data_IF_786555653756
#
_entry.id   IF_786555653756
#
_cell.length_a   1.000
_cell.length_b   1.000
_cell.length_c   1.000
_cell.angle_alpha   90.00
_cell.angle_beta   90.00
_cell.angle_gamma   90.00
#
_symmetry.space_group_name_H-M   'P 1'
#
loop_
_entity.id
_entity.type
_entity.pdbx_description
1 polymer ?
#
# COMPACT_ATOMS: atom_id res chain seq x y z
N UNK A 1 11.43 34.58 25.84
CA UNK A 1 10.52 35.19 24.60
C UNK A 1 11.81 34.55 23.88
N UNK A 2 10.63 33.87 22.80
CA UNK A 2 11.04 32.87 21.41
C UNK A 2 11.84 33.96 20.15
N UNK A 3 12.59 34.51 19.94
CA UNK A 3 13.34 34.67 18.74
C UNK A 3 12.65 34.22 17.79
N UNK A 4 12.14 33.43 17.13
CA UNK A 4 12.24 32.23 16.42
C UNK A 4 10.57 33.16 15.47
N UNK A 5 9.69 33.37 16.68
CA UNK A 5 8.46 33.17 16.04
C UNK A 5 7.55 35.50 15.85
N UNK A 6 8.87 36.34 15.93
CA UNK A 6 8.49 37.41 15.57
C UNK A 6 9.57 37.90 15.07
N UNK A 7 9.46 38.76 14.14
CA UNK A 7 10.35 40.12 13.54
C UNK A 7 10.59 41.10 13.89
N UNK A 8 9.79 41.32 15.71
CA UNK A 8 9.72 42.72 16.07
C UNK A 8 11.04 42.22 17.22
N UNK A 9 11.53 41.00 17.83
CA UNK A 9 12.10 41.44 18.57
C UNK A 9 13.89 40.80 18.05
N UNK A 10 13.83 39.95 16.34
CA UNK A 10 15.03 40.09 15.73
C UNK A 10 14.93 39.29 14.57
N UNK A 11 15.41 39.97 13.42
CA UNK A 11 15.42 39.05 11.64
C UNK A 11 15.98 37.85 12.31
N UNK A 12 17.39 37.87 12.56
CA UNK A 12 18.46 37.28 12.95
C UNK A 12 18.09 35.61 12.66
N UNK A 13 16.74 35.38 13.67
CA UNK A 13 16.44 34.19 13.78
C UNK A 13 15.27 33.72 13.37
N UNK A 14 14.45 34.68 13.18
CA UNK A 14 13.15 34.41 12.48
C UNK A 14 12.65 34.20 11.34
N UNK A 15 11.69 33.06 11.70
CA UNK A 15 11.29 31.77 10.96
C UNK A 15 9.59 32.20 10.58
N UNK A 16 9.46 32.05 9.76
CA UNK A 16 7.74 32.75 9.14
C UNK A 16 6.79 31.66 9.66
N UNK A 17 7.48 30.40 9.50
CA UNK A 17 6.54 28.96 10.07
C UNK A 17 6.78 28.85 11.09
N UNK A 18 7.50 29.15 12.19
CA UNK A 18 7.53 29.01 13.15
C UNK A 18 6.87 29.42 14.31
N UNK A 19 5.81 28.85 15.01
CA UNK A 19 4.69 28.82 15.86
C UNK A 19 4.70 29.05 17.20
N UNK A 20 5.80 28.42 17.82
CA UNK A 20 6.40 28.56 19.09
C UNK A 20 7.86 27.37 19.55
N UNK A 21 7.73 26.76 20.40
CA UNK A 21 7.33 27.08 21.67
C UNK A 21 7.82 28.01 23.05
N UNK A 22 8.53 27.21 23.54
CA UNK A 22 9.56 27.89 24.75
C UNK A 22 11.29 28.26 24.24
N UNK A 23 11.35 29.14 25.15
CA UNK A 23 13.05 29.29 25.16
C UNK A 23 13.44 30.33 26.49
N UNK A 24 14.46 29.53 27.06
CA UNK A 24 15.24 29.77 28.34
C UNK A 24 16.47 29.85 28.93
N UNK A 25 16.93 30.40 29.27
CA UNK A 25 18.62 30.06 29.79
C UNK A 25 18.64 29.82 31.37
N UNK A 26 19.52 29.06 32.10
CA UNK A 26 19.56 28.82 33.03
C UNK A 26 21.76 28.71 33.57
N UNK A 27 21.82 29.28 34.82
CA UNK A 27 23.26 29.46 34.82
C UNK A 27 23.58 27.59 34.62
N UNK A 28 22.85 26.53 35.24
CA UNK A 28 23.50 25.44 34.84
C UNK A 28 23.37 24.45 33.74
N UNK A 29 21.88 25.17 32.99
CA UNK A 29 21.11 24.12 31.99
C UNK A 29 21.92 25.07 30.51
N UNK A 30 22.31 26.01 30.86
CA UNK A 30 22.68 26.61 29.39
C UNK A 30 21.74 27.48 28.68
N UNK A 31 21.52 27.66 27.68
CA UNK A 31 20.22 27.88 26.64
C UNK A 31 19.73 27.19 26.47
N UNK A 32 18.68 26.97 26.18
CA UNK A 32 17.61 26.05 25.76
C UNK A 32 16.53 26.85 24.84
N UNK A 33 15.60 25.80 23.85
CA UNK A 33 14.95 26.69 23.30
C UNK A 33 14.33 25.22 22.37
N UNK A 34 13.15 25.32 22.32
CA UNK A 34 12.02 24.26 22.04
C UNK A 34 11.16 24.74 20.60
N UNK A 35 11.20 24.96 19.63
CA UNK A 35 10.80 25.59 18.48
C UNK A 35 10.12 24.86 17.65
N UNK A 36 8.81 24.56 17.87
CA UNK A 36 7.51 24.38 16.96
C UNK A 36 7.45 24.80 15.56
N UNK A 37 7.51 24.36 14.14
CA UNK A 37 7.32 24.87 13.09
C UNK A 37 6.20 24.16 12.46
N UNK A 38 5.36 24.87 11.66
CA UNK A 38 4.38 24.31 10.45
C UNK A 38 4.72 25.02 8.73
N UNK A 39 4.76 24.07 8.01
CA UNK A 39 4.61 24.32 7.09
C UNK A 39 4.66 23.22 5.80
N UNK A 40 3.39 23.87 4.73
CA UNK A 40 2.89 23.03 4.15
C UNK A 40 2.36 21.45 4.38
N UNK A 41 1.63 21.32 5.76
CA UNK A 41 1.42 20.62 6.25
C UNK A 41 1.85 19.58 7.30
N UNK A 42 3.32 19.63 6.99
CA UNK A 42 4.02 18.96 8.43
C UNK A 42 4.54 20.20 9.03
N UNK A 43 4.48 19.25 10.09
CA UNK A 43 4.81 19.90 11.85
C UNK A 43 6.06 19.08 12.21
N UNK A 44 6.95 20.12 12.21
CA UNK A 44 8.28 19.80 13.07
C UNK A 44 8.51 20.21 14.59
N UNK A 45 8.94 19.59 15.47
CA UNK A 45 9.55 20.19 15.93
C UNK A 45 11.38 20.13 16.24
N UNK A 46 11.81 21.47 17.00
CA UNK A 46 13.36 21.40 16.83
C UNK A 46 13.51 21.31 18.64
N UNK A 47 14.62 20.92 19.32
CA UNK A 47 14.95 20.53 20.54
C UNK A 47 16.64 21.72 20.57
N UNK A 48 16.83 22.72 21.24
CA UNK A 48 18.05 22.56 21.55
C UNK A 48 18.80 22.95 23.38
N UNK A 49 19.58 22.25 24.16
CA UNK A 49 19.20 22.26 25.25
C UNK A 49 20.83 21.99 25.51
N UNK A 50 21.34 23.11 26.76
CA UNK A 50 22.72 23.06 27.56
C UNK A 50 24.13 23.95 26.25
N UNK A 51 22.80 24.91 25.53
CA UNK A 51 24.00 25.44 24.78
C UNK A 51 24.68 26.78 25.08
N UNK A 52 25.86 26.46 24.30
CA UNK A 52 26.50 27.72 25.10
C UNK A 52 26.04 29.09 24.75
N UNK A 53 26.32 30.28 25.49
CA UNK A 53 26.52 31.70 24.72
C UNK A 53 27.43 31.49 23.58
N UNK A 54 27.25 32.56 22.54
CA UNK A 54 28.19 32.19 21.82
C UNK A 54 29.16 33.88 21.57
N UNK A 55 29.79 33.99 21.00
CA UNK A 55 30.46 35.66 21.15
C UNK A 55 29.49 36.74 20.42
N UNK A 56 29.82 38.19 20.91
CA UNK A 56 28.65 39.00 20.89
C UNK A 56 27.14 38.81 20.63
N UNK A 57 26.75 38.25 21.77
CA UNK A 57 25.25 38.22 22.20
C UNK A 57 24.61 37.28 20.87
N UNK A 58 25.56 35.97 20.40
CA UNK A 58 24.38 34.92 19.84
C UNK A 58 24.07 34.58 20.15
N UNK A 59 22.71 34.13 20.27
CA UNK A 59 22.57 33.09 21.44
C UNK A 59 22.35 31.79 20.43
N UNK A 60 22.92 30.83 20.13
CA UNK A 60 23.25 29.45 19.50
C UNK A 60 21.84 28.40 19.25
N UNK A 61 21.39 28.37 20.80
CA UNK A 61 20.13 27.74 20.70
C UNK A 61 19.40 28.26 19.41
N UNK A 62 18.61 29.26 19.18
CA UNK A 62 18.27 29.80 18.26
C UNK A 62 18.63 29.54 17.14
N UNK A 63 19.69 30.22 16.91
CA UNK A 63 20.43 30.01 15.55
C UNK A 63 20.45 27.97 15.13
N UNK A 64 20.81 27.24 16.01
CA UNK A 64 20.88 26.04 15.86
C UNK A 64 18.88 25.27 15.76
N UNK A 65 17.82 25.57 16.46
CA UNK A 65 16.69 25.10 15.97
C UNK A 65 16.58 25.88 14.76
N UNK A 66 16.99 27.25 14.10
CA UNK A 66 16.64 27.83 13.17
C UNK A 66 17.29 26.54 12.23
N UNK A 67 18.72 26.05 12.21
CA UNK A 67 18.79 25.21 11.05
C UNK A 67 18.63 24.23 10.94
N UNK A 68 18.49 23.63 12.10
CA UNK A 68 17.49 22.17 12.29
C UNK A 68 16.22 21.87 11.78
N UNK A 69 15.03 23.08 11.46
CA UNK A 69 13.84 23.00 10.92
C UNK A 69 14.10 23.35 10.22
N UNK A 70 15.20 24.30 9.12
CA UNK A 70 15.53 24.48 8.03
C UNK A 70 16.06 23.39 6.87
N UNK A 71 16.96 22.89 7.62
CA UNK A 71 17.41 21.42 7.24
C UNK A 71 16.13 20.06 7.25
N UNK A 72 15.41 20.22 8.05
CA UNK A 72 14.49 19.36 8.46
C UNK A 72 13.47 19.49 7.11
N UNK A 73 13.16 19.93 6.34
CA UNK A 73 11.78 21.08 6.05
C UNK A 73 12.72 21.02 4.52
N UNK A 74 13.59 21.04 4.47
CA UNK A 74 14.51 20.57 2.99
C UNK A 74 14.61 19.32 2.37
N UNK A 75 15.43 18.74 3.68
CA UNK A 75 15.57 16.90 3.42
C UNK A 75 14.51 16.28 3.84
N UNK A 76 13.25 17.14 4.06
CA UNK A 76 12.36 15.61 4.24
C UNK A 76 11.03 16.26 4.26
N UNK A 77 10.09 15.45 3.40
CA UNK A 77 8.65 15.63 3.13
C UNK A 77 8.43 14.07 2.66
N UNK A 78 6.71 14.50 1.95
CA UNK A 78 5.85 13.14 1.73
C UNK A 78 5.92 13.23 0.44
N UNK A 79 7.30 12.16 -0.25
CA UNK A 79 7.51 11.70 -1.27
C UNK A 79 6.32 10.46 -1.87
N UNK A 80 5.84 11.09 -3.10
CA UNK A 80 5.00 9.89 -3.94
C UNK A 80 6.28 8.49 -4.17
N UNK A 81 5.95 7.64 -3.32
CA UNK A 81 6.76 6.03 -3.65
C UNK A 81 5.59 4.94 -4.59
N UNK A 82 4.02 5.58 -4.65
CA UNK A 82 3.90 4.38 -5.74
C UNK A 82 2.32 5.43 -6.57
N UNK A 83 1.61 5.08 -7.66
CA UNK A 83 1.00 5.79 -8.66
C UNK A 83 -0.24 4.90 -8.64
N UNK A 84 -1.49 5.89 -8.77
CA UNK A 84 -2.83 4.91 -8.61
C UNK A 84 -2.46 4.41 -10.03
N UNK A 85 -2.10 4.75 -10.84
CA UNK A 85 -2.21 4.60 -12.57
C UNK A 85 -0.85 3.62 -12.92
N UNK A 86 -0.16 3.09 -12.15
CA UNK A 86 0.87 2.42 -11.88
C UNK A 86 0.49 0.75 -11.97
N UNK A 87 0.74 -0.19 -12.96
CA UNK A 87 0.07 -1.82 -12.78
C UNK A 87 1.55 -2.44 -12.10
N UNK A 88 0.79 -2.65 -10.59
CA UNK A 88 1.88 -3.52 -9.75
C UNK A 88 2.14 -4.58 -9.25
N UNK A 89 0.92 -5.69 -10.27
CA UNK A 89 0.55 -6.99 -10.18
C UNK A 89 -0.05 -7.52 -10.95
N UNK A 90 -0.36 -8.83 -11.71
CA UNK A 90 -1.35 -9.25 -12.44
C UNK A 90 -1.82 -10.91 -11.59
N UNK A 91 -3.25 -10.95 -11.63
CA UNK A 91 -3.93 -11.53 -11.33
C UNK A 91 -4.02 -12.78 -12.06
N UNK A 92 -4.59 -13.93 -12.26
CA UNK A 92 -4.90 -15.10 -13.03
C UNK A 92 -6.57 -15.23 -13.04
N UNK A 93 -7.32 -14.91 -13.77
CA UNK A 93 -8.73 -14.99 -14.26
C UNK A 93 -9.60 -16.17 -14.62
N UNK A 94 -10.20 -16.99 -13.84
CA UNK A 94 -11.06 -17.66 -14.65
C UNK A 94 -12.61 -17.58 -15.00
N UNK A 95 -12.91 -18.32 -16.04
CA UNK A 95 -14.19 -17.98 -16.41
C UNK A 95 -14.17 -16.73 -17.77
N UNK A 96 -12.88 -16.71 -17.90
CA UNK A 96 -13.06 -15.42 -18.79
C UNK A 96 -12.54 -16.00 -20.48
N UNK A 97 -12.99 -15.42 -21.62
CA UNK A 97 -12.46 -15.97 -22.60
C UNK A 97 -11.60 -15.06 -23.59
N UNK A 98 -11.58 -14.06 -22.76
CA UNK A 98 -10.79 -12.72 -23.75
C UNK A 98 -9.33 -12.46 -22.84
N UNK A 99 -9.21 -12.89 -21.80
CA UNK A 99 -7.83 -13.01 -21.11
C UNK A 99 -7.53 -13.97 -19.65
N UNK A 100 -6.61 -14.40 -19.59
CA UNK A 100 -6.30 -14.88 -18.48
C UNK A 100 -5.91 -14.75 -17.32
N UNK A 101 -5.63 -12.97 -16.95
CA UNK A 101 -4.83 -12.28 -16.14
C UNK A 101 -6.02 -11.23 -16.52
N UNK A 102 -5.83 -10.16 -14.91
CA UNK A 102 -6.50 -8.67 -14.84
C UNK A 102 -5.83 -8.39 -14.06
N UNK A 103 -4.89 -7.09 -14.72
CA UNK A 103 -3.89 -5.70 -14.05
C UNK A 103 -4.71 -5.23 -13.12
N UNK A 104 -3.61 -5.17 -11.33
CA UNK A 104 -3.97 -4.50 -10.82
C UNK A 104 -3.21 -3.40 -10.50
N UNK A 105 -3.89 -2.74 -10.18
CA UNK A 105 -3.56 -0.92 -9.87
C UNK A 105 -3.72 -0.43 -7.96
N UNK A 106 -2.81 0.22 -7.68
CA UNK A 106 -3.11 0.75 -6.45
C UNK A 106 -3.89 1.69 -6.62
N UNK A 107 -5.34 1.33 -5.32
CA UNK A 107 -7.01 2.21 -5.31
C UNK A 107 -6.13 3.81 -5.45
N UNK A 108 -5.58 4.53 -5.00
CA UNK A 108 -5.11 5.93 -5.09
C UNK A 108 -3.29 5.97 -4.92
N UNK A 109 -2.94 7.11 -5.07
CA UNK A 109 -1.66 7.39 -5.25
C UNK A 109 -0.94 7.45 -3.60
N UNK A 110 0.24 6.45 -3.75
CA UNK A 110 0.73 6.62 -1.80
C UNK A 110 2.09 7.95 -1.91
N UNK A 111 1.96 8.24 -0.48
CA UNK A 111 2.86 9.23 -0.25
C UNK A 111 3.25 8.50 0.89
N UNK A 112 4.90 8.93 1.28
CA UNK A 112 5.53 8.46 2.67
C UNK A 112 6.16 9.60 2.58
N UNK A 113 6.51 9.69 4.53
CA UNK A 113 7.29 11.12 4.72
C UNK A 113 8.75 10.68 4.71
N UNK A 114 9.62 11.21 3.84
CA UNK A 114 10.86 10.40 3.52
C UNK A 114 11.71 11.20 3.51
N UNK A 115 12.88 11.03 3.57
CA UNK A 115 13.93 12.00 2.61
C UNK A 115 13.72 11.71 1.43
N UNK A 116 13.45 13.09 0.78
CA UNK A 116 13.52 13.64 -0.25
C UNK A 116 14.67 13.15 -1.59
N UNK A 117 15.66 12.71 -0.88
CA UNK A 117 16.67 11.75 -2.37
C UNK A 117 16.38 10.26 -1.68
N UNK A 118 15.68 9.68 -0.98
CA UNK A 118 15.12 8.30 -0.87
C UNK A 118 15.45 7.90 -2.35
N UNK A 119 15.72 6.87 -3.02
CA UNK A 119 15.81 5.62 -3.70
C UNK A 119 14.66 5.03 -3.80
N UNK A 120 13.74 5.37 -3.93
CA UNK A 120 12.16 4.45 -3.68
C UNK A 120 12.03 2.86 -4.31
N UNK A 121 13.25 3.29 -5.08
CA UNK A 121 13.01 1.51 -5.95
C UNK A 121 14.46 0.20 -5.51
N UNK A 122 15.12 1.36 -4.58
CA UNK A 122 16.41 0.39 -3.48
C UNK A 122 15.60 0.07 -2.33
N UNK A 123 15.17 1.40 -1.85
CA UNK A 123 14.87 1.22 -0.66
C UNK A 123 13.13 0.98 0.33
N UNK A 124 12.51 0.90 -1.21
CA UNK A 124 10.97 0.82 -0.48
C UNK A 124 10.77 -0.93 -0.78
N UNK A 125 10.32 -1.30 -0.26
CA UNK A 125 9.64 -2.61 -0.67
C UNK A 125 8.38 -3.24 -0.89
N UNK A 126 7.76 -3.65 -1.61
CA UNK A 126 6.57 -3.91 -1.24
C UNK A 126 6.17 -5.34 -1.51
N UNK A 127 4.72 -5.85 -0.53
CA UNK A 127 4.43 -7.22 -0.14
C UNK A 127 2.87 -6.93 -0.71
N UNK A 128 2.41 -8.08 -1.51
CA UNK A 128 1.12 -7.95 -1.99
C UNK A 128 0.36 -9.34 -1.03
N UNK A 129 -0.74 -8.72 -0.31
CA UNK A 129 -1.82 -9.31 0.45
C UNK A 129 -2.73 -9.63 -0.48
N UNK A 130 -3.29 -10.87 -1.00
CA UNK A 130 -4.33 -10.69 -1.91
C UNK A 130 -5.29 -11.74 -1.31
N UNK A 131 -6.64 -11.13 -1.48
CA UNK A 131 -7.84 -12.36 -1.05
C UNK A 131 -8.17 -13.73 -1.60
N UNK A 132 -7.06 -13.55 -2.67
CA UNK A 132 -7.57 -14.84 -3.11
C UNK A 132 -6.61 -14.92 -4.69
N UNK A 133 -5.88 -16.30 -4.78
CA UNK A 133 -4.62 -16.47 -5.97
C UNK A 133 -5.14 -16.23 -7.47
N UNK A 134 -6.49 -16.31 -7.57
CA UNK A 134 -7.38 -16.51 -8.71
C UNK A 134 -8.66 -15.76 -8.74
N UNK A 135 -9.14 -15.25 -9.47
CA UNK A 135 -10.46 -14.01 -9.65
C UNK A 135 -11.55 -14.85 -10.50
N UNK A 136 -12.74 -15.16 -10.25
CA UNK A 136 -13.82 -16.04 -11.11
C UNK A 136 -14.47 -14.59 -11.36
N UNK A 137 -14.28 -15.13 -13.03
CA UNK A 137 -15.53 -13.39 -13.85
C UNK A 137 -16.82 -14.39 -13.31
N UNK A 138 -17.24 -12.67 -13.63
CA UNK A 138 -17.28 -11.74 -13.65
C UNK A 138 -16.41 -10.70 -12.58
N UNK A 139 -15.67 -9.96 -13.18
CA UNK A 139 -14.50 -8.82 -12.63
C UNK A 139 -14.82 -7.39 -12.75
N UNK A 140 -15.38 -6.60 -11.62
CA UNK A 140 -16.03 -5.54 -12.04
C UNK A 140 -14.56 -4.34 -12.22
N UNK A 141 -14.64 -3.43 -12.94
CA UNK A 141 -13.41 -2.33 -13.07
C UNK A 141 -13.49 -1.91 -11.20
N UNK A 142 -12.15 -1.32 -11.32
CA UNK A 142 -12.16 -1.01 -9.49
C UNK A 142 -12.51 -1.54 -8.68
N UNK A 143 -12.29 -3.22 -8.39
CA UNK A 143 -13.38 -4.16 -7.74
C UNK A 143 -11.72 -4.67 -6.97
N UNK A 144 -11.99 -4.29 -5.32
CA UNK A 144 -10.71 -4.46 -4.59
C UNK A 144 -10.88 -5.79 -3.95
N UNK A 145 -9.57 -6.53 -4.41
CA UNK A 145 -9.11 -7.84 -4.19
C UNK A 145 -7.74 -7.55 -3.89
N UNK A 146 -7.38 -7.09 -2.58
CA UNK A 146 -5.96 -7.20 -2.12
C UNK A 146 -5.79 -6.31 -1.16
N UNK A 147 -4.37 -5.94 -0.50
CA UNK A 147 -3.67 -4.70 -0.90
C UNK A 147 -2.14 -4.86 -0.71
N UNK A 148 -1.25 -3.71 -1.03
CA UNK A 148 -0.19 -3.96 -0.96
C UNK A 148 0.13 -2.92 0.06
N UNK A 149 1.31 -3.43 1.23
CA UNK A 149 1.84 -2.89 2.18
C UNK A 149 3.46 -2.45 1.74
N UNK A 150 3.54 -1.47 2.05
CA UNK A 150 5.19 -0.97 1.73
C UNK A 150 6.01 -0.92 2.48
N UNK A 151 7.36 -1.13 2.82
CA UNK A 151 8.06 -1.24 3.92
C UNK A 151 9.49 -0.34 3.28
N UNK A 152 9.92 -0.16 4.50
CA UNK A 152 11.40 0.60 4.20
C UNK A 152 12.16 -0.42 5.52
N UNK A 153 13.42 -1.11 4.83
CA UNK A 153 13.83 -1.95 5.98
C UNK A 153 12.36 -2.72 6.50
N UNK A 154 12.34 -2.95 7.65
CA UNK A 154 11.44 -4.02 8.28
C UNK A 154 10.10 -2.97 9.23
N UNK A 155 10.29 -1.59 8.60
CA UNK A 155 9.15 -1.10 8.97
C UNK A 155 7.85 -0.47 8.13
N UNK A 156 7.23 -0.42 8.14
CA UNK A 156 5.62 -0.54 7.51
C UNK A 156 5.50 1.14 7.39
N UNK A 157 5.92 1.34 6.15
CA UNK A 157 5.41 3.10 5.89
C UNK A 157 4.28 3.29 5.30
N UNK A 158 3.53 2.92 4.38
CA UNK A 158 2.45 2.94 3.85
C UNK A 158 1.76 1.54 3.80
N UNK A 159 0.37 1.65 3.24
CA UNK A 159 -0.62 0.76 2.34
C UNK A 159 -1.68 1.40 1.94
N UNK A 160 -1.88 0.62 0.80
CA UNK A 160 -2.78 0.97 0.00
C UNK A 160 -3.53 -0.46 -0.81
N UNK A 161 -5.23 -0.36 -0.88
CA UNK A 161 -5.72 -1.44 -1.48
C UNK A 161 -5.03 -0.74 -3.04
N UNK A 162 -5.72 -2.80 -3.51
CA UNK A 162 -5.35 -3.36 -4.82
C UNK A 162 -6.78 -3.65 -5.45
N UNK A 163 -6.90 -2.40 -6.41
CA UNK A 163 -7.98 -2.84 -7.59
C UNK A 163 -7.50 -3.15 -9.29
N UNK A 164 -8.73 -3.81 -9.59
CA UNK A 164 -8.70 -4.12 -10.90
C UNK A 164 -8.59 -3.41 -11.65
N UNK A 165 -7.93 -3.28 -12.98
CA UNK A 165 -7.95 -2.58 -13.78
C UNK A 165 -8.88 -1.96 -14.98
N UNK A 166 -9.76 -3.52 -15.07
CA UNK A 166 -10.64 -3.50 -16.18
C UNK A 166 -11.39 -4.40 -15.56
N UNK A 167 -12.41 -4.10 -15.91
CA UNK A 167 -14.17 -5.38 -16.05
C UNK A 167 -13.81 -6.34 -17.01
N UNK A 168 -14.19 -7.39 -16.69
CA UNK A 168 -14.14 -8.34 -17.04
C UNK A 168 -15.74 -9.81 -17.14
N UNK A 169 -15.69 -9.77 -17.99
CA UNK A 169 -17.02 -10.66 -18.49
C UNK A 169 -17.22 -12.27 -18.50
N UNK A 170 -17.94 -12.65 -17.46
CA UNK A 170 -17.97 -14.29 -17.71
C UNK A 170 -18.31 -14.53 -19.34
N UNK A 171 -17.65 -16.38 -19.33
CA UNK A 171 -17.67 -16.83 -20.78
C UNK A 171 -18.90 -17.84 -19.90
N UNK A 172 -20.15 -17.73 -20.66
CA UNK A 172 -20.98 -19.13 -20.02
C UNK A 172 -20.53 -20.29 -20.14
N UNK A 173 -19.98 -20.97 -21.50
CA UNK A 173 -19.20 -21.79 -22.00
C UNK A 173 -18.49 -22.69 -20.93
N UNK A 174 -17.18 -21.70 -20.68
CA UNK A 174 -16.16 -21.77 -19.79
C UNK A 174 -16.18 -22.53 -18.25
N UNK A 175 -17.43 -21.53 -17.51
CA UNK A 175 -18.46 -21.76 -16.41
C UNK A 175 -19.07 -23.10 -16.53
N UNK A 176 -19.67 -23.11 -17.72
CA UNK A 176 -20.47 -24.30 -18.06
C UNK A 176 -19.63 -25.71 -17.99
N UNK A 177 -18.93 -25.44 -18.70
CA UNK A 177 -17.65 -26.75 -19.10
C UNK A 177 -17.12 -27.46 -17.35
N UNK A 178 -16.92 -26.26 -16.90
CA UNK A 178 -16.06 -26.71 -15.13
C UNK A 178 -17.01 -27.33 -14.19
N UNK A 179 -18.31 -26.60 -14.57
CA UNK A 179 -19.58 -27.55 -13.50
C UNK A 179 -20.31 -28.60 -14.07
N UNK A 180 -20.09 -28.75 -15.68
CA UNK A 180 -20.29 -30.22 -15.74
C UNK A 180 -19.17 -31.16 -15.70
N UNK A 181 -17.48 -30.74 -15.75
CA UNK A 181 -16.67 -31.34 -15.13
C UNK A 181 -17.12 -32.04 -13.90
N UNK A 182 -16.71 -30.85 -12.71
CA UNK A 182 -16.95 -31.70 -11.50
C UNK A 182 -18.35 -31.97 -11.06
N UNK A 183 -19.27 -32.07 -11.50
CA UNK A 183 -20.51 -33.22 -11.80
C UNK A 183 -19.79 -34.87 -12.42
N UNK A 184 -19.41 -34.51 -13.54
CA UNK A 184 -19.19 -36.04 -13.87
C UNK A 184 -17.62 -36.59 -13.18
N UNK A 185 -16.63 -36.06 -12.57
CA UNK A 185 -15.79 -36.56 -11.62
C UNK A 185 -16.24 -35.88 -10.37
N UNK A 186 -17.16 -36.01 -9.93
CA UNK A 186 -17.51 -36.46 -8.54
C UNK A 186 -17.88 -37.43 -8.22
N UNK A 187 -17.51 -38.21 -6.83
CA UNK A 187 -17.67 -39.84 -6.82
C UNK A 187 -18.88 -39.91 -7.03
N UNK A 188 -19.77 -39.06 -7.10
CA UNK A 188 -21.60 -39.63 -7.34
C UNK A 188 -21.77 -39.76 -8.90
N UNK A 189 -20.78 -38.50 -9.35
CA UNK A 189 -20.84 -38.73 -10.92
C UNK A 189 -20.57 -39.93 -11.27
N UNK A 190 -18.96 -40.54 -11.21
CA UNK A 190 -18.88 -41.63 -11.18
C UNK A 190 -19.53 -43.01 -11.21
N UNK A 191 -20.14 -42.97 -9.76
CA UNK A 191 -21.03 -44.03 -9.53
C UNK A 191 -22.55 -44.04 -10.55
N UNK A 192 -22.99 -42.67 -10.83
CA UNK A 192 -24.13 -42.77 -11.91
C UNK A 192 -23.64 -43.39 -13.31
N UNK A 193 -22.65 -43.20 -13.64
CA UNK A 193 -22.12 -43.34 -15.27
C UNK A 193 -21.88 -44.94 -14.77
N UNK A 194 -21.22 -45.47 -13.73
CA UNK A 194 -21.19 -46.99 -13.27
C UNK A 194 -22.35 -47.91 -13.75
N UNK A 195 -23.35 -46.91 -12.87
CA UNK A 195 -24.70 -48.03 -12.79
C UNK A 195 -25.23 -47.92 -14.37
N UNK A 196 -25.03 -46.71 -14.79
CA UNK A 196 -25.91 -46.84 -16.23
C UNK A 196 -25.20 -47.47 -17.32
N UNK A 197 -24.31 -48.13 -17.03
CA UNK A 197 -23.14 -49.08 -18.00
C UNK A 197 -23.35 -50.66 -17.24
N UNK A 198 -24.01 -50.37 -16.73
CA UNK A 198 -24.13 -52.10 -15.79
C UNK A 198 -25.24 -52.29 -16.08
N UNK A 199 -26.88 -51.31 -16.44
CA UNK A 199 -27.71 -51.42 -17.32
C UNK A 199 -27.72 -51.73 -18.30
N UNK A 200 -27.37 -51.01 -18.87
CA UNK A 200 -27.10 -51.17 -20.42
C UNK A 200 -26.51 -52.83 -20.71
N UNK A 201 -25.69 -52.74 -19.88
CA UNK A 201 -24.96 -54.08 -20.20
C UNK A 201 -25.65 -55.28 -19.47
N UNK A 202 -26.80 -55.05 -18.90
CA UNK A 202 -27.74 -56.26 -18.60
C UNK A 202 -29.18 -56.37 -19.62
N UNK A 203 -29.11 -54.99 -20.15
CA UNK A 203 -30.20 -54.93 -21.05
C UNK A 203 -29.81 -55.62 -22.22
N UNK A 204 -28.69 -55.37 -22.91
CA UNK A 204 -27.86 -56.37 -23.39
C UNK A 204 -28.11 -57.85 -23.46
N UNK A 205 -27.69 -57.87 -22.71
CA UNK A 205 -27.16 -60.09 -21.87
C UNK A 205 -28.62 -60.17 -21.87
N UNK A 206 -29.74 -59.45 -21.28
CA UNK A 206 -31.39 -60.16 -21.42
C UNK A 206 -31.51 -60.31 -22.75
N UNK A 207 -31.33 -59.13 -23.76
CA UNK A 207 -31.96 -59.42 -25.07
C UNK A 207 -31.14 -60.33 -25.96
N UNK A 208 -30.04 -60.66 -25.80
CA UNK A 208 -29.15 -61.84 -26.42
C UNK A 208 -29.71 -63.11 -25.53
N UNK A 209 -30.19 -62.79 -24.22
CA UNK A 209 -31.00 -64.31 -23.69
C UNK A 209 -32.00 -64.45 -24.54
N UNK A 210 -32.96 -63.47 -24.44
CA UNK A 210 -34.31 -63.35 -25.10
C UNK A 210 -34.08 -64.45 -26.58
N UNK A 211 -33.34 -63.83 -27.53
CA UNK A 211 -33.00 -64.10 -28.83
C UNK A 211 -32.49 -65.23 -28.95
N UNK A 212 -31.82 -66.26 -28.13
CA UNK A 212 -31.53 -68.07 -27.93
C UNK A 212 -32.42 -68.60 -27.41
N UNK A 213 -33.83 -68.20 -27.24
CA UNK A 213 -34.77 -69.36 -27.12
C UNK A 213 -35.93 -69.21 -28.44
#
# INVERSE_FOLDING_TARGET
>A
KNYLTSRSYTTKYYLSYCIGLNAGATVRGGNCCVALASKNGITMLAVAMNVADGEGSVNYAFSDCKSMLEWAYDSFGYVKVLSSSEIVYEVPVRYCSSVDYVSLLPKDDVYVFLKKDTDIKSEIRGEYRLFADTLDAPVAEGQTVGEMVLFKGDDEVGRVDLVTKNALSRSGALYAGDKLKKLFFNVWGVICVCVLVLVAVAGVLIKAYSRSR
#
